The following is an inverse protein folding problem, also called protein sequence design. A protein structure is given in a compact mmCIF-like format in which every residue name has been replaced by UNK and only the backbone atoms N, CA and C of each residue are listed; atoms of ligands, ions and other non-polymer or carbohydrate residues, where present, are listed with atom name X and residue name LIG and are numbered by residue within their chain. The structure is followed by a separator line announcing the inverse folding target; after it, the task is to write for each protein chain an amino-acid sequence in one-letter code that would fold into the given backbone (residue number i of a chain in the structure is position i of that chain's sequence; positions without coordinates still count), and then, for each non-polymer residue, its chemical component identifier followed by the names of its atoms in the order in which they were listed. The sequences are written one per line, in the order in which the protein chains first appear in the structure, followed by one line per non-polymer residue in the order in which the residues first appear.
data_IF_678590749833
#
_entry.id   IF_678590749833
#
_cell.length_a   1.000
_cell.length_b   1.000
_cell.length_c   1.000
_cell.angle_alpha   90.00
_cell.angle_beta   90.00
_cell.angle_gamma   90.00
#
_symmetry.space_group_name_H-M   'P 1'
#
loop_
_entity.id
_entity.type
_entity.pdbx_description
1 polymer ?
#
# COMPACT_ATOMS: atom_id res chain seq x y z
N UNK A 1 -52.60 18.40 -64.07
CA UNK A 1 -52.94 17.46 -63.04
C UNK A 1 -51.89 17.97 -62.23
N UNK A 2 -51.82 18.51 -60.79
CA UNK A 2 -50.89 19.32 -60.14
C UNK A 2 -50.18 17.96 -59.13
N UNK A 3 -48.78 18.55 -59.06
CA UNK A 3 -48.21 17.57 -57.93
C UNK A 3 -47.04 18.46 -57.72
N UNK A 4 -47.01 19.04 -57.06
CA UNK A 4 -45.87 20.35 -56.70
C UNK A 4 -44.33 19.30 -55.99
N UNK A 5 -43.41 19.01 -56.65
CA UNK A 5 -42.02 19.17 -55.71
C UNK A 5 -41.73 19.95 -54.71
N UNK A 6 -41.68 19.58 -53.60
CA UNK A 6 -41.90 20.77 -51.96
C UNK A 6 -40.21 20.06 -52.29
N UNK A 7 -39.06 20.68 -52.10
CA UNK A 7 -37.83 20.52 -52.34
C UNK A 7 -37.78 20.18 -49.93
N UNK A 8 -37.14 19.96 -49.79
CA UNK A 8 -36.78 19.96 -48.35
C UNK A 8 -35.41 19.83 -48.08
N UNK A 9 -35.20 21.24 -47.21
CA UNK A 9 -33.77 21.00 -47.29
C UNK A 9 -33.32 19.60 -46.29
N UNK A 10 -31.77 19.55 -46.49
CA UNK A 10 -30.87 18.72 -45.89
C UNK A 10 -30.72 19.61 -44.30
N UNK A 11 -30.79 19.09 -43.27
CA UNK A 11 -30.72 19.44 -41.99
C UNK A 11 -29.62 18.24 -41.76
N UNK A 12 -28.64 18.30 -41.33
CA UNK A 12 -28.20 17.33 -40.04
C UNK A 12 -28.60 16.90 -39.10
N UNK A 13 -29.09 15.62 -38.62
CA UNK A 13 -29.27 15.52 -36.93
C UNK A 13 -28.41 16.04 -36.48
N UNK A 14 -29.01 17.14 -35.14
CA UNK A 14 -28.20 17.64 -34.06
C UNK A 14 -28.04 15.92 -33.11
N UNK A 15 -26.24 16.33 -33.29
CA UNK A 15 -25.64 15.35 -32.48
C UNK A 15 -25.94 15.54 -31.31
N UNK A 16 -27.21 14.91 -30.44
CA UNK A 16 -27.35 15.40 -29.15
C UNK A 16 -26.24 14.52 -28.28
N UNK A 17 -25.50 15.55 -27.61
CA UNK A 17 -24.54 15.32 -26.42
C UNK A 17 -25.31 14.56 -25.29
N UNK A 18 -25.08 13.26 -25.09
CA UNK A 18 -25.54 12.83 -24.09
C UNK A 18 -24.60 13.20 -23.21
N UNK A 19 -24.87 14.37 -22.02
CA UNK A 19 -24.55 14.77 -21.09
C UNK A 19 -24.60 13.26 -20.37
N UNK A 20 -23.66 12.52 -20.05
CA UNK A 20 -23.98 11.59 -18.77
C UNK A 20 -23.69 12.15 -17.32
N UNK A 21 -24.28 11.64 -16.73
CA UNK A 21 -24.31 11.66 -15.30
C UNK A 21 -23.54 12.32 -14.64
N UNK A 22 -23.11 13.38 -14.46
CA UNK A 22 -21.75 14.13 -14.20
C UNK A 22 -21.40 13.59 -12.72
N UNK A 23 -20.75 12.09 -12.87
CA UNK A 23 -20.70 11.35 -11.17
C UNK A 23 -20.66 13.17 -10.09
N UNK A 24 -21.54 12.83 -9.24
CA UNK A 24 -21.00 13.70 -7.66
C UNK A 24 -19.84 13.62 -7.75
N UNK A 25 -19.17 14.25 -7.92
CA UNK A 25 -17.43 14.50 -7.29
C UNK A 25 -17.92 15.05 -6.29
N UNK A 26 -17.90 14.10 -5.37
CA UNK A 26 -17.79 14.25 -3.44
C UNK A 26 -17.14 15.28 -3.29
N UNK A 27 -17.55 16.66 -2.70
CA UNK A 27 -16.83 17.37 -2.55
C UNK A 27 -16.21 16.88 -1.03
N UNK A 28 -14.41 16.53 -1.47
CA UNK A 28 -13.54 16.40 -0.35
C UNK A 28 -13.28 17.45 0.04
N UNK A 29 -13.97 17.88 1.26
CA UNK A 29 -13.72 19.24 1.88
C UNK A 29 -12.10 19.41 2.29
N UNK A 30 -11.43 19.95 2.19
CA UNK A 30 -10.08 20.53 2.11
C UNK A 30 -9.13 19.85 3.44
N UNK A 31 -9.34 18.78 3.53
CA UNK A 31 -9.07 18.22 4.74
C UNK A 31 -7.70 18.08 4.98
N UNK A 32 -6.76 18.94 5.78
CA UNK A 32 -5.53 18.87 5.95
C UNK A 32 -5.09 17.99 7.24
N UNK A 33 -3.94 17.90 7.48
CA UNK A 33 -2.97 17.76 8.25
C UNK A 33 -3.55 18.89 9.23
N UNK A 34 -3.38 18.48 11.19
CA UNK A 34 -3.36 19.41 11.74
C UNK A 34 -1.77 19.73 12.29
N UNK A 35 -1.61 21.32 12.04
CA UNK A 35 -0.50 21.59 11.76
C UNK A 35 -0.11 21.42 13.57
N UNK A 36 0.82 20.96 13.58
CA UNK A 36 1.65 21.32 15.01
C UNK A 36 1.87 22.40 15.56
N UNK A 37 1.67 22.93 16.65
CA UNK A 37 2.46 24.35 17.16
C UNK A 37 3.59 23.96 18.21
N UNK A 38 4.64 24.75 17.61
CA UNK A 38 6.25 24.62 18.25
C UNK A 38 6.24 23.61 19.50
N UNK A 39 5.85 23.76 20.32
CA UNK A 39 6.37 22.93 21.49
C UNK A 39 5.89 21.46 21.43
N UNK A 40 4.21 20.99 20.81
CA UNK A 40 4.05 19.60 20.36
C UNK A 40 5.37 19.45 19.45
N UNK A 41 5.30 20.18 17.88
CA UNK A 41 6.21 19.76 17.36
C UNK A 41 7.82 19.42 17.82
N UNK A 42 8.49 20.16 18.52
CA UNK A 42 9.64 19.50 19.11
C UNK A 42 9.63 18.58 20.34
N UNK A 43 8.67 18.44 20.72
CA UNK A 43 8.08 17.25 21.43
C UNK A 43 8.28 15.84 20.64
N UNK A 44 7.06 15.64 19.46
CA UNK A 44 7.35 15.04 18.27
C UNK A 44 8.75 14.44 17.75
N UNK A 45 9.64 15.48 17.51
CA UNK A 45 11.10 15.43 16.75
C UNK A 45 11.43 14.55 18.06
N UNK A 46 11.41 14.97 18.95
CA UNK A 46 12.51 14.43 20.13
C UNK A 46 11.97 13.07 20.46
N UNK A 47 10.82 12.67 20.46
CA UNK A 47 10.31 11.37 20.32
C UNK A 47 10.87 10.37 19.22
N UNK A 48 10.72 10.99 18.16
CA UNK A 48 11.55 10.19 16.66
C UNK A 48 12.82 10.12 16.61
N UNK A 49 13.72 11.05 17.53
CA UNK A 49 15.53 11.21 17.80
C UNK A 49 15.12 9.74 18.72
N UNK A 50 14.41 9.61 19.61
CA UNK A 50 14.44 8.50 20.84
C UNK A 50 13.88 7.45 20.59
N UNK A 51 13.29 6.90 19.47
CA UNK A 51 12.78 5.49 19.05
C UNK A 51 14.00 5.62 18.15
N UNK A 52 14.73 6.64 17.15
CA UNK A 52 15.56 5.73 16.84
C UNK A 52 16.86 5.48 17.65
N UNK A 53 17.41 6.32 18.35
CA UNK A 53 18.59 5.94 19.10
C UNK A 53 18.26 6.04 20.54
N UNK A 54 17.12 5.23 21.01
CA UNK A 54 16.82 4.84 22.61
C UNK A 54 17.47 3.50 23.08
N UNK A 55 18.07 3.10 23.70
CA UNK A 55 18.76 1.88 24.37
C UNK A 55 17.87 1.17 24.79
N UNK A 56 16.50 1.65 25.81
CA UNK A 56 15.84 1.20 26.80
C UNK A 56 14.39 0.68 26.03
N UNK A 57 13.59 -0.23 26.48
CA UNK A 57 12.67 -0.46 25.87
C UNK A 57 11.76 0.39 26.28
N UNK A 58 11.60 0.83 27.66
CA UNK A 58 10.92 2.08 27.86
C UNK A 58 10.64 3.29 28.03
N UNK A 59 12.24 3.60 27.01
CA UNK A 59 12.45 5.11 26.32
C UNK A 59 11.52 5.18 24.96
N UNK A 60 11.59 4.01 24.40
CA UNK A 60 10.58 3.35 22.84
C UNK A 60 9.47 3.89 23.02
N UNK A 61 8.53 2.93 24.20
CA UNK A 61 7.55 3.15 24.59
C UNK A 61 6.57 4.08 24.87
N UNK A 62 7.47 4.94 25.87
CA UNK A 62 7.48 6.44 25.84
C UNK A 62 7.07 7.05 24.90
N UNK A 63 7.80 6.73 23.96
CA UNK A 63 8.47 8.01 22.34
C UNK A 63 7.20 7.63 21.37
N UNK A 64 6.69 6.29 21.27
CA UNK A 64 5.82 5.82 20.99
C UNK A 64 4.38 6.36 21.62
N UNK A 65 4.01 6.20 22.73
CA UNK A 65 3.41 6.93 23.15
C UNK A 65 2.97 8.86 23.19
N UNK A 66 3.84 9.19 22.87
CA UNK A 66 4.14 10.91 22.80
C UNK A 66 3.97 10.90 21.31
N UNK A 67 3.88 10.30 20.50
CA UNK A 67 3.86 10.29 19.04
C UNK A 67 2.07 10.08 18.72
N UNK A 68 1.81 9.01 19.64
CA UNK A 68 0.28 8.72 19.38
C UNK A 68 -0.84 9.70 20.15
N UNK A 69 -0.22 10.19 21.27
CA UNK A 69 -0.75 11.53 21.54
C UNK A 69 -0.77 12.48 21.02
N UNK A 70 -0.15 13.00 20.24
CA UNK A 70 -0.11 14.02 19.12
C UNK A 70 -0.87 13.56 18.22
N UNK A 71 -0.91 12.46 17.77
CA UNK A 71 -2.48 11.85 16.91
C UNK A 71 -1.95 12.43 15.25
N UNK A 72 -2.93 13.09 14.44
CA UNK A 72 -2.85 13.16 13.09
C UNK A 72 -2.03 14.07 12.67
N UNK A 73 -1.74 15.02 14.02
CA UNK A 73 -0.57 16.08 12.97
C UNK A 73 0.96 15.31 13.06
N UNK A 74 1.24 14.31 13.99
CA UNK A 74 2.35 13.91 13.27
C UNK A 74 2.67 13.08 12.34
N UNK A 75 1.96 12.79 11.82
CA UNK A 75 1.85 11.61 10.55
C UNK A 75 3.00 12.15 9.34
N UNK A 76 2.96 13.45 9.29
CA UNK A 76 3.79 14.11 7.99
C UNK A 76 5.13 13.65 8.54
N UNK A 77 5.26 13.87 9.64
CA UNK A 77 6.60 14.04 10.42
C UNK A 77 7.43 12.82 10.64
N UNK A 78 6.44 11.59 11.41
CA UNK A 78 6.84 9.97 10.91
C UNK A 78 6.82 9.61 10.03
N UNK A 79 5.99 10.11 8.42
CA UNK A 79 6.32 9.61 7.37
C UNK A 79 7.82 10.09 6.83
N UNK A 80 7.66 11.89 6.46
CA UNK A 80 9.18 12.31 6.57
C UNK A 80 10.80 11.71 7.67
N UNK A 81 10.60 11.32 8.24
CA UNK A 81 11.15 10.45 9.29
C UNK A 81 11.84 8.87 9.21
N UNK A 82 10.43 8.56 8.38
CA UNK A 82 11.08 6.73 7.73
C UNK A 82 12.34 6.20 7.43
N UNK A 83 12.65 7.55 6.25
CA UNK A 83 14.46 7.32 6.07
C UNK A 83 15.66 6.84 7.21
N UNK A 84 15.09 7.39 8.02
CA UNK A 84 16.33 7.45 9.59
C UNK A 84 16.12 5.88 9.96
N UNK A 85 15.36 4.91 9.51
CA UNK A 85 14.64 3.55 9.99
C UNK A 85 15.24 2.59 9.29
N UNK A 86 15.54 3.25 8.03
CA UNK A 86 16.11 1.92 7.07
C UNK A 86 17.30 1.96 7.13
N UNK A 87 17.72 0.69 7.59
CA UNK A 87 19.22 -0.18 8.03
C UNK A 87 20.34 0.30 6.76
N UNK A 88 21.12 1.24 6.99
CA UNK A 88 22.21 1.54 6.33
C UNK A 88 22.91 0.18 6.19
N UNK A 89 23.16 -0.17 4.62
CA UNK A 89 23.53 -1.25 4.05
C UNK A 89 25.15 -0.98 4.11
N UNK A 90 25.53 0.46 4.49
CA UNK A 90 27.09 0.83 4.75
C UNK A 90 27.57 0.56 6.21
N UNK A 91 26.68 0.14 7.40
CA UNK A 91 26.86 0.43 8.45
C UNK A 91 27.68 -0.56 9.31
N UNK A 92 28.99 -0.31 10.04
CA UNK A 92 29.89 -1.02 10.43
C UNK A 92 29.47 -1.76 11.15
N UNK A 93 28.36 -1.38 12.23
CA UNK A 93 27.16 -2.66 13.04
C UNK A 93 25.80 -2.82 12.67
N UNK A 94 25.27 -3.42 12.61
CA UNK A 94 23.69 -3.98 12.02
C UNK A 94 22.92 -2.98 12.94
N UNK A 95 22.65 -2.06 12.38
CA UNK A 95 21.29 -1.23 12.48
C UNK A 95 20.01 -1.88 12.96
N UNK A 96 19.18 -2.63 14.31
CA UNK A 96 17.99 -3.12 14.76
C UNK A 96 16.96 -2.32 13.55
N UNK A 97 16.14 -3.43 12.86
CA UNK A 97 15.26 -2.88 12.10
C UNK A 97 14.15 -2.27 13.17
N UNK A 98 14.17 -1.09 13.12
CA UNK A 98 13.05 -0.55 14.22
C UNK A 98 11.56 0.31 13.21
N UNK A 99 11.43 -0.23 11.92
CA UNK A 99 10.20 0.29 11.45
C UNK A 99 8.93 -0.01 11.35
N UNK A 100 8.48 -1.27 12.31
CA UNK A 100 7.45 -1.60 12.88
C UNK A 100 7.03 -0.66 13.88
N UNK A 101 8.22 0.34 15.01
CA UNK A 101 7.28 1.27 15.44
C UNK A 101 6.88 2.65 15.05
N UNK A 102 7.45 2.81 13.78
CA UNK A 102 6.37 3.64 13.24
C UNK A 102 5.35 3.27 12.49
N UNK A 103 5.12 1.87 12.15
CA UNK A 103 3.99 0.96 11.30
C UNK A 103 2.83 1.19 12.56
N UNK A 104 3.27 0.86 13.82
CA UNK A 104 2.24 0.59 15.03
C UNK A 104 1.70 2.24 15.22
N UNK A 105 2.40 3.61 15.30
CA UNK A 105 2.07 4.59 15.84
C UNK A 105 1.19 4.92 14.37
N UNK A 106 1.08 4.83 13.12
CA UNK A 106 0.49 5.29 11.89
C UNK A 106 -0.83 4.22 11.89
N UNK A 107 -0.67 2.78 12.25
CA UNK A 107 -1.59 1.65 12.46
C UNK A 107 -2.47 2.21 13.25
N UNK A 108 -2.68 3.66 14.40
CA UNK A 108 -2.92 4.10 15.31
C UNK A 108 -3.92 5.15 15.09
N UNK A 109 -2.74 6.11 14.32
CA UNK A 109 -3.39 7.83 14.51
C UNK A 109 -3.64 7.92 11.89
N UNK A 110 -3.10 7.09 11.76
CA UNK A 110 -3.65 7.21 10.37
C UNK A 110 -4.74 6.44 9.92
N UNK A 111 -6.30 7.22 10.35
CA UNK A 111 -7.01 6.76 9.58
C UNK A 111 -7.73 6.30 7.93
N UNK A 112 -8.53 5.63 7.32
CA UNK A 112 -8.53 5.78 5.81
C UNK A 112 -8.82 6.58 5.54
N UNK A 113 -9.12 7.93 6.07
CA UNK A 113 -9.94 8.97 5.18
C UNK A 113 -8.44 10.07 5.06
N UNK A 114 -7.57 9.84 5.65
CA UNK A 114 -6.22 10.19 5.44
C UNK A 114 -5.14 9.81 4.84
N UNK A 115 -5.71 8.81 3.99
CA UNK A 115 -4.27 7.56 3.12
C UNK A 115 -4.05 8.80 2.11
N UNK A 116 -5.00 10.09 1.22
CA UNK A 116 -4.67 10.48 0.50
C UNK A 116 -3.47 10.85 0.55
N UNK A 117 -4.17 12.37 1.67
CA UNK A 117 -2.78 13.01 2.22
C UNK A 117 -1.37 12.77 2.45
N UNK A 118 -1.51 11.51 3.18
CA UNK A 118 -0.41 10.48 3.57
C UNK A 118 0.25 10.29 2.86
N UNK A 119 -0.21 9.83 1.02
CA UNK A 119 -0.04 9.81 0.02
C UNK A 119 0.91 10.72 -0.52
N UNK A 120 0.00 12.14 -0.77
CA UNK A 120 1.00 13.42 -0.98
C UNK A 120 2.09 13.83 -0.49
N UNK A 121 2.53 13.49 0.96
CA UNK A 121 3.64 14.03 1.71
C UNK A 121 4.70 12.58 1.40
N UNK A 122 4.47 12.34 0.06
CA UNK A 122 5.67 11.29 -0.01
C UNK A 122 6.70 11.44 -1.29
N UNK A 123 7.47 11.84 -1.25
CA UNK A 123 8.39 12.55 -2.25
C UNK A 123 9.25 11.43 -2.74
N UNK A 124 10.57 12.03 -3.77
CA UNK A 124 11.48 11.02 -4.22
C UNK A 124 12.67 10.89 -3.33
N UNK A 125 12.75 11.38 -1.93
CA UNK A 125 13.47 10.68 -1.07
C UNK A 125 12.54 10.11 -0.13
N UNK A 126 11.26 9.71 -0.22
CA UNK A 126 10.52 8.65 0.61
C UNK A 126 11.35 7.39 -0.02
N UNK A 127 11.32 6.60 1.28
CA UNK A 127 11.92 5.43 1.17
C UNK A 127 10.42 4.30 0.59
N UNK A 128 11.33 3.04 -0.72
CA UNK A 128 10.16 1.91 -0.94
C UNK A 128 9.40 1.25 0.30
N UNK A 129 10.02 1.37 1.47
CA UNK A 129 9.40 0.68 2.85
C UNK A 129 8.35 1.33 3.05
N UNK A 130 8.47 2.55 2.82
CA UNK A 130 7.23 3.93 3.25
C UNK A 130 5.99 3.48 2.58
N UNK A 131 6.38 3.49 1.03
CA UNK A 131 5.29 3.61 -0.01
C UNK A 131 4.96 2.12 0.05
N UNK A 132 5.46 0.67 0.19
CA UNK A 132 4.66 -0.18 0.36
C UNK A 132 3.72 -0.34 1.68
N UNK A 133 4.68 0.40 2.96
CA UNK A 133 3.50 0.49 3.89
C UNK A 133 1.88 0.85 3.44
N UNK A 134 2.07 2.56 2.94
CA UNK A 134 1.06 3.18 2.84
C UNK A 134 0.36 2.35 1.42
N UNK A 135 0.64 1.61 0.44
CA UNK A 135 0.24 0.81 -0.64
C UNK A 135 -0.80 0.01 -0.19
N UNK A 136 -0.05 -1.00 0.88
CA UNK A 136 -0.72 -1.90 2.13
C UNK A 136 -1.98 -1.43 2.24
N UNK A 137 -2.11 -0.02 3.29
CA UNK A 137 -3.28 0.60 3.77
C UNK A 137 -3.84 0.80 3.11
N UNK A 138 -3.75 1.30 1.79
CA UNK A 138 -5.00 1.62 0.55
C UNK A 138 -5.27 0.18 0.32
N UNK A 139 -4.66 -1.15 0.45
CA UNK A 139 -5.66 -1.95 -0.39
C UNK A 139 -6.19 -3.06 0.62
N UNK A 140 -6.29 -2.43 2.12
CA UNK A 140 -6.47 -2.67 3.81
C UNK A 140 -7.58 -2.12 3.29
N UNK A 141 -7.42 -0.90 3.16
CA UNK A 141 -9.00 0.25 3.06
C UNK A 141 -10.18 -0.14 2.47
N UNK A 142 -11.29 0.32 3.29
CA UNK A 142 -13.02 -0.23 2.78
C UNK A 142 -13.16 1.28 2.06
N UNK A 143 -11.68 2.22 1.45
CA UNK A 143 -12.35 3.51 0.54
C UNK A 143 -12.81 3.25 -0.29
N UNK A 144 -14.06 4.08 -1.28
CA UNK A 144 -14.81 3.52 -2.50
C UNK A 144 -13.62 3.99 -3.72
N UNK A 145 -12.75 5.22 -3.25
CA UNK A 145 -11.53 5.40 -4.26
C UNK A 145 -10.30 4.55 -4.40
N UNK A 146 -10.02 3.79 -3.39
CA UNK A 146 -9.07 2.84 -3.19
C UNK A 146 -8.82 1.82 -4.74
N UNK A 147 -9.97 1.62 -4.81
CA UNK A 147 -9.75 0.46 -6.43
C UNK A 147 -8.70 1.42 -7.20
N UNK A 148 -9.52 2.44 -7.70
CA UNK A 148 -8.73 3.55 -8.77
C UNK A 148 -7.57 3.93 -8.43
N UNK A 149 -7.04 4.13 -7.03
CA UNK A 149 -5.78 4.27 -7.06
C UNK A 149 -4.79 3.32 -6.51
N UNK A 150 -5.28 2.03 -6.53
CA UNK A 150 -4.52 0.61 -6.68
C UNK A 150 -4.40 0.31 -7.83
N UNK A 151 -5.38 0.39 -8.79
CA UNK A 151 -5.10 0.58 -10.32
C UNK A 151 -3.96 1.48 -10.73
N UNK A 152 -4.21 2.77 -10.54
CA UNK A 152 -2.87 3.89 -11.02
C UNK A 152 -1.72 3.00 -10.49
N UNK A 153 -1.33 3.06 -9.19
CA UNK A 153 -0.51 2.57 -8.89
C UNK A 153 0.03 0.95 -9.49
N UNK A 154 -0.04 0.26 -9.72
CA UNK A 154 -0.43 -1.43 -10.54
C UNK A 154 0.48 -1.02 -11.75
N UNK A 155 0.02 0.20 -12.46
CA UNK A 155 0.82 0.49 -13.76
C UNK A 155 1.72 1.50 -13.34
N UNK A 156 2.20 2.00 -12.14
CA UNK A 156 3.60 3.13 -12.22
C UNK A 156 4.62 1.92 -11.11
N UNK A 157 3.87 0.91 -10.46
CA UNK A 157 5.10 0.37 -9.34
C UNK A 157 5.46 -0.77 -10.15
N UNK A 158 6.58 -1.23 -9.44
CA UNK A 158 7.23 -2.24 -9.44
C UNK A 158 7.67 -3.15 -8.18
N UNK A 159 8.04 -4.55 -7.80
CA UNK A 159 8.24 -5.08 -7.08
C UNK A 159 7.32 -5.23 -5.68
N UNK A 160 7.39 -4.67 -4.82
CA UNK A 160 6.60 -5.38 -3.38
C UNK A 160 5.50 -4.39 -3.51
N UNK A 161 5.74 -2.81 -4.04
CA UNK A 161 4.00 -2.08 -4.36
C UNK A 161 3.77 -2.54 -5.23
N UNK A 162 3.95 -3.07 -6.11
CA UNK A 162 2.99 -3.60 -7.42
C UNK A 162 2.39 -4.47 -6.78
N UNK A 163 2.80 -5.44 -5.99
CA UNK A 163 2.53 -7.09 -5.63
C UNK A 163 1.18 -5.89 -4.45
N UNK A 164 1.26 -5.34 -3.46
CA UNK A 164 0.41 -4.88 -2.06
C UNK A 164 -0.89 -3.98 -3.52
N UNK A 165 -0.59 -3.78 -4.47
CA UNK A 165 -1.42 -2.94 -5.11
C UNK A 165 -2.65 -4.08 -6.14
N UNK A 166 -2.08 -5.35 -6.52
CA UNK A 166 -2.94 -5.94 -6.78
C UNK A 166 -3.23 -7.09 -5.94
N UNK A 167 -2.69 -6.93 -4.55
CA UNK A 167 -3.55 -7.94 -3.74
C UNK A 167 -4.40 -7.27 -3.36
N UNK A 168 -4.76 -5.56 -3.26
CA UNK A 168 -6.09 -4.98 -2.90
C UNK A 168 -6.76 -4.98 -3.91
N UNK A 169 -6.38 -5.27 -5.00
CA UNK A 169 -7.37 -5.36 -6.24
C UNK A 169 -8.40 -6.52 -6.31
N UNK A 170 -7.32 -7.94 -5.95
CA UNK A 170 -7.61 -8.83 -5.87
C UNK A 170 -8.80 -8.84 -5.01
N UNK A 171 -8.42 -8.64 -4.23
CA UNK A 171 -9.55 -8.18 -3.13
C UNK A 171 -11.03 -7.70 -2.87
N UNK A 172 -11.15 -7.20 -3.81
CA UNK A 172 -12.21 -6.53 -4.72
C UNK A 172 -13.12 -7.19 -6.21
N UNK A 173 -11.85 -8.07 -5.95
CA UNK A 173 -13.12 -9.29 -7.24
C UNK A 173 -12.09 -8.46 -8.55
N UNK A 174 -11.44 -7.65 -9.16
CA UNK A 174 -10.71 -7.14 -9.98
C UNK A 174 -9.59 -7.92 -10.74
N UNK A 175 -9.77 -8.26 -12.13
CA UNK A 175 -9.13 -9.31 -12.95
C UNK A 175 -7.77 -8.64 -13.07
N UNK A 176 -7.73 -7.24 -13.10
CA UNK A 176 -6.42 -6.85 -13.16
C UNK A 176 -5.47 -6.85 -12.14
N UNK A 177 -5.64 -7.82 -10.99
CA UNK A 177 -4.88 -8.23 -9.76
C UNK A 177 -4.18 -9.52 -10.55
N UNK A 178 -4.44 -10.63 -11.79
CA UNK A 178 -4.59 -11.70 -11.91
C UNK A 178 -2.82 -11.58 -12.50
N UNK A 179 -2.65 -11.04 -13.39
CA UNK A 179 -1.02 -11.57 -13.62
C UNK A 179 -0.09 -11.20 -13.53
N UNK A 180 0.15 -9.60 -12.25
CA UNK A 180 1.20 -9.11 -11.28
C UNK A 180 1.28 -9.83 -10.25
N UNK A 181 -0.50 -10.44 -9.22
CA UNK A 181 0.16 -11.57 -8.30
C UNK A 181 0.59 -13.31 -8.69
N UNK A 182 0.71 -13.63 -9.79
CA UNK A 182 0.94 -14.62 -10.59
C UNK A 182 1.92 -14.53 -10.90
N UNK A 183 2.79 -13.19 -11.38
CA UNK A 183 4.36 -13.20 -12.23
C UNK A 183 5.18 -12.90 -10.38
N UNK A 184 4.33 -12.47 -9.82
CA UNK A 184 5.17 -12.34 -8.15
C UNK A 184 5.56 -13.40 -7.44
N UNK A 185 4.20 -15.04 -7.22
CA UNK A 185 4.48 -15.73 -7.09
C UNK A 185 5.34 -16.42 -7.63
N UNK A 186 5.43 -16.24 -9.22
CA UNK A 186 6.94 -17.33 -9.99
C UNK A 186 8.17 -16.53 -9.86
N UNK A 187 8.23 -15.51 -9.22
CA UNK A 187 9.60 -14.91 -9.26
C UNK A 187 9.85 -15.26 -7.22
N UNK A 188 9.07 -15.46 -6.23
CA UNK A 188 9.47 -15.51 -4.81
C UNK A 188 9.26 -17.20 -4.82
N UNK A 189 8.69 -18.18 -5.97
CA UNK A 189 8.19 -19.26 -5.52
C UNK A 189 9.47 -20.28 -5.14
N UNK A 190 10.87 -20.23 -5.53
CA UNK A 190 12.23 -20.61 -5.25
C UNK A 190 12.38 -20.45 -4.03
N UNK A 191 12.01 -19.32 -3.42
CA UNK A 191 12.70 -19.27 -1.96
C UNK A 191 11.66 -19.53 -1.15
N UNK A 192 10.33 -19.31 -1.11
CA UNK A 192 9.51 -19.96 -0.20
C UNK A 192 9.66 -21.65 -0.75
N UNK A 193 9.76 -22.50 -1.45
CA UNK A 193 9.99 -23.64 -1.33
C UNK A 193 11.03 -23.99 -0.99
N UNK A 194 12.43 -23.20 -0.40
CA UNK A 194 13.41 -23.46 0.23
C UNK A 194 13.01 -22.80 1.38
N UNK A 195 12.82 -22.53 2.09
CA UNK A 195 11.70 -21.99 3.57
C UNK A 195 11.15 -23.52 3.67
N UNK A 196 9.93 -23.78 2.91
CA UNK A 196 9.07 -24.94 3.04
C UNK A 196 10.11 -25.84 3.12
N UNK A 197 10.90 -26.21 2.54
CA UNK A 197 12.17 -27.43 2.45
C UNK A 197 12.92 -27.46 3.88
N UNK A 198 13.19 -26.07 4.44
CA UNK A 198 14.06 -26.01 5.56
C UNK A 198 13.18 -26.20 6.76
N UNK A 199 11.67 -25.51 7.04
CA UNK A 199 11.01 -26.00 7.78
C UNK A 199 10.41 -27.90 7.58
N UNK A 200 10.91 -28.64 6.60
CA UNK A 200 10.05 -30.08 7.34
C UNK A 200 11.62 -31.01 6.42
N UNK A 201 12.80 -30.62 6.89
CA UNK A 201 14.05 -31.38 6.86
C UNK A 201 14.00 -31.79 7.98
N UNK A 202 13.14 -32.34 9.22
CA UNK A 202 13.17 -32.98 9.93
C UNK A 202 11.84 -33.69 10.28
N UNK A 203 10.99 -33.35 9.33
CA UNK A 203 9.46 -34.77 9.54
C UNK A 203 10.24 -35.51 8.67
N UNK A 204 9.96 -36.78 9.20
CA UNK A 204 10.07 -37.88 8.92
C UNK A 204 8.52 -37.83 7.99
N UNK A 205 9.24 -38.16 6.42
CA UNK A 205 8.57 -38.30 5.34
C UNK A 205 7.83 -39.87 5.45
N UNK A 206 6.55 -39.68 6.06
CA UNK A 206 5.67 -40.62 6.70
C UNK A 206 5.17 -41.40 5.49
N UNK A 207 4.03 -41.96 5.69
CA UNK A 207 3.10 -42.64 4.46
C UNK A 207 2.69 -41.77 3.21
N UNK A 208 2.20 -40.62 3.15
CA UNK A 208 1.78 -39.85 2.07
C UNK A 208 3.10 -39.95 0.90
N UNK A 209 4.51 -39.75 0.96
CA UNK A 209 5.26 -39.93 0.20
C UNK A 209 5.58 -41.35 0.16
N UNK A 210 4.78 -42.34 0.77
CA UNK A 210 4.95 -43.59 0.17
C UNK A 210 4.41 -43.93 -1.22
N UNK A 211 3.08 -43.34 -0.25
CA UNK A 211 1.78 -43.50 -0.97
C UNK A 211 1.50 -42.42 -2.91
N UNK A 212 2.27 -41.50 -2.82
CA UNK A 212 2.94 -40.10 -4.00
C UNK A 212 3.93 -40.71 -4.92
N UNK A 213 4.45 -42.06 -4.59
CA UNK A 213 5.95 -42.36 -5.48
C UNK A 213 5.42 -43.85 -5.95
N UNK A 214 4.51 -44.69 -4.77
CA UNK A 214 3.66 -45.86 -5.81
C UNK A 214 2.66 -45.62 -6.94
N UNK A 215 2.39 -43.83 -6.83
CA UNK A 215 1.33 -43.48 -7.94
C UNK A 215 2.50 -42.85 -8.99
N UNK A 216 3.16 -42.61 -8.82
CA UNK A 216 4.15 -42.36 -10.02
C UNK A 216 5.11 -43.31 -10.77
N UNK A 217 5.13 -44.42 -9.85
CA UNK A 217 5.82 -45.76 -10.61
C UNK A 217 4.73 -46.38 -11.05
N UNK A 218 3.35 -46.36 -11.00
CA UNK A 218 2.49 -46.92 -11.71
C UNK A 218 1.67 -46.50 -13.11
N UNK A 219 2.63 -45.43 -13.51
CA UNK A 219 2.23 -44.88 -14.81
C UNK A 219 3.20 -45.02 -16.17
N UNK A 220 4.57 -45.85 -15.22
CA UNK A 220 5.33 -46.39 -16.41
C UNK A 220 4.33 -47.93 -17.26
#
# INVERSE_FOLDING_TARGET
MIGLLAWLALTPPLAIVQEGPTEPRVEQDEIEFPKLKSPARRKAEAALLTLRRGKTRNDLEKAVKILKQTGVGAIPMVLMGWRRFEPDPEAEEPEEDRRYLLESILEEILSGDYLHLAWEEMDKRTPDSARIYLTRRWADSNREDAGTFLHKQLGQSRGRVNYESARGLAWRGLDAALTPLHSWMKENWSESMSALRADFKGVERGPLSAGCLALMDSQD
#
